data_IF_291838158221
#
_entry.id   IF_291838158221
#
_cell.length_a   1.000
_cell.length_b   1.000
_cell.length_c   1.000
_cell.angle_alpha   90.00
_cell.angle_beta   90.00
_cell.angle_gamma   90.00
#
_symmetry.space_group_name_H-M   'P 1'
#
loop_
_entity.id
_entity.type
_entity.pdbx_description
1 polymer ?
#
# COMPACT_ATOMS: atom_id res chain seq x y z
N UNK A 1 9.18 -15.38 25.72
CA UNK A 1 9.84 -14.47 24.41
C UNK A 1 8.53 -14.76 23.35
N UNK A 2 7.65 -13.53 23.34
CA UNK A 2 6.62 -13.91 22.16
C UNK A 2 7.26 -13.58 20.46
N UNK A 3 7.80 -14.00 19.25
CA UNK A 3 7.62 -13.72 18.59
C UNK A 3 7.57 -12.04 17.72
N UNK A 4 8.33 -11.52 18.01
CA UNK A 4 8.44 -10.58 17.25
C UNK A 4 9.16 -10.51 15.88
N UNK A 5 8.36 -11.70 14.95
CA UNK A 5 9.00 -11.61 13.54
C UNK A 5 7.30 -11.74 12.78
N UNK A 6 7.51 -10.89 12.06
CA UNK A 6 6.46 -10.67 10.98
C UNK A 6 6.37 -8.91 10.71
N UNK A 7 6.74 -7.80 11.02
CA UNK A 7 7.09 -6.77 10.60
C UNK A 7 8.02 -6.17 9.33
N UNK A 8 9.11 -7.21 9.14
CA UNK A 8 9.93 -6.79 8.34
C UNK A 8 9.75 -6.90 6.71
N UNK A 9 8.87 -7.92 6.49
CA UNK A 9 8.49 -8.55 5.03
C UNK A 9 8.14 -7.42 3.96
N UNK A 10 7.73 -6.60 4.33
CA UNK A 10 7.20 -5.16 3.54
C UNK A 10 8.24 -4.38 2.88
N UNK A 11 9.53 -4.58 3.06
CA UNK A 11 10.56 -3.61 2.23
C UNK A 11 11.07 -4.05 1.27
N UNK A 12 11.33 -5.38 1.30
CA UNK A 12 11.63 -6.56 0.08
C UNK A 12 10.54 -6.51 -1.15
N UNK A 13 9.53 -6.61 -1.12
CA UNK A 13 8.76 -6.60 -2.05
C UNK A 13 8.46 -5.52 -3.35
N UNK A 14 9.39 -4.24 -3.50
CA UNK A 14 9.37 -3.55 -4.27
C UNK A 14 10.84 -3.77 -4.99
N UNK A 15 11.25 -4.97 -5.33
CA UNK A 15 11.94 -5.69 -6.33
C UNK A 15 11.87 -5.51 -7.66
N UNK A 16 12.42 -4.38 -8.05
CA UNK A 16 12.10 -3.89 -9.56
C UNK A 16 11.73 -5.01 -10.68
N UNK A 17 11.72 -6.43 -10.42
CA UNK A 17 11.25 -7.33 -11.49
C UNK A 17 9.55 -7.55 -11.46
N UNK A 18 8.84 -7.29 -10.76
CA UNK A 18 7.74 -7.43 -11.10
C UNK A 18 6.50 -6.41 -11.60
N UNK A 19 7.20 -5.29 -13.25
CA UNK A 19 6.78 -4.90 -13.67
C UNK A 19 6.56 -5.69 -15.18
N UNK A 20 6.02 -6.99 -14.82
CA UNK A 20 5.27 -7.34 -15.64
C UNK A 20 3.90 -6.85 -15.71
N UNK A 21 3.26 -6.35 -16.55
CA UNK A 21 2.25 -5.54 -16.77
C UNK A 21 1.03 -6.30 -15.48
N UNK A 22 0.62 -6.14 -14.38
CA UNK A 22 -0.50 -6.56 -13.38
C UNK A 22 -1.31 -6.05 -14.30
N UNK A 23 -2.08 -7.61 -14.25
CA UNK A 23 -3.53 -7.43 -14.49
C UNK A 23 -4.30 -6.08 -13.73
N UNK A 24 -5.61 -6.14 -14.37
CA UNK A 24 -6.24 -4.82 -13.83
C UNK A 24 -6.86 -5.09 -12.71
N UNK A 25 -7.53 -6.33 -12.75
CA UNK A 25 -7.66 -7.24 -11.21
C UNK A 25 -6.58 -7.42 -10.20
N UNK A 26 -5.39 -7.73 -10.45
CA UNK A 26 -4.04 -7.12 -9.41
C UNK A 26 -4.05 -6.32 -8.90
N UNK A 27 -3.77 -5.36 -9.84
CA UNK A 27 -3.70 -3.88 -9.80
C UNK A 27 -4.98 -3.28 -8.71
N UNK A 28 -6.28 -3.42 -8.70
CA UNK A 28 -7.18 -4.03 -7.92
C UNK A 28 -7.49 -3.96 -6.77
N UNK A 29 -6.92 -5.51 -6.27
CA UNK A 29 -6.50 -6.36 -5.17
C UNK A 29 -5.44 -5.18 -4.85
N UNK A 30 -4.22 -5.08 -5.37
CA UNK A 30 -3.36 -4.39 -4.43
C UNK A 30 -3.44 -3.06 -4.20
N UNK A 31 -4.31 -2.08 -5.05
CA UNK A 31 -5.25 -1.37 -4.32
C UNK A 31 -6.02 -1.25 -3.30
N UNK A 32 -6.65 -2.35 -2.79
CA UNK A 32 -7.83 -2.60 -1.40
C UNK A 32 -6.72 -3.10 -0.58
N UNK A 33 -5.72 -3.80 -0.27
CA UNK A 33 -4.35 -3.87 0.67
C UNK A 33 -4.36 -2.83 1.25
N UNK A 34 -3.51 -2.20 -0.28
CA UNK A 34 -3.17 -0.59 0.37
C UNK A 34 -3.96 -0.13 1.27
N UNK A 35 -5.26 0.33 0.67
CA UNK A 35 -6.31 1.07 1.59
C UNK A 35 -6.68 0.46 3.19
N UNK A 36 -6.26 -0.96 3.18
CA UNK A 36 -6.93 -1.36 3.86
C UNK A 36 -5.56 -1.33 4.67
N UNK A 37 -4.20 -1.32 4.68
CA UNK A 37 -3.39 -1.27 5.46
C UNK A 37 -2.76 0.15 5.90
N UNK A 38 -3.37 0.90 5.16
CA UNK A 38 -3.70 3.07 5.29
C UNK A 38 -4.70 2.69 6.71
N UNK A 39 -6.28 1.76 6.66
CA UNK A 39 -6.84 2.28 8.15
C UNK A 39 -6.24 1.50 9.16
N UNK A 40 -5.37 0.79 8.69
CA UNK A 40 -4.70 0.16 10.14
C UNK A 40 -3.44 0.47 10.58
N UNK A 41 -2.67 1.67 9.76
CA UNK A 41 -1.58 2.42 10.72
C UNK A 41 -2.37 3.80 10.64
N UNK A 42 -3.35 4.47 10.39
CA UNK A 42 -4.17 5.06 10.55
C UNK A 42 -4.76 4.71 12.23
N UNK A 43 -5.31 3.75 12.52
CA UNK A 43 -5.66 3.18 13.92
C UNK A 43 -4.15 3.10 14.95
N UNK A 44 -4.06 2.92 14.55
CA UNK A 44 -2.47 2.41 14.78
C UNK A 44 -1.56 3.67 15.22
N UNK A 45 -1.61 4.67 14.58
CA UNK A 45 -1.25 6.47 14.88
C UNK A 45 -2.22 6.80 16.11
N UNK A 46 -3.35 6.74 16.02
CA UNK A 46 -4.69 7.17 16.80
C UNK A 46 -4.26 6.87 18.43
N UNK A 47 -4.00 4.99 18.30
CA UNK A 47 -3.39 4.77 19.65
C UNK A 47 -2.42 4.78 20.11
N UNK A 48 -1.72 5.58 19.55
CA UNK A 48 0.12 5.69 20.10
C UNK A 48 0.02 6.93 20.69
N UNK A 49 1.00 6.86 22.01
CA UNK A 49 1.38 7.87 22.34
C UNK A 49 2.78 8.22 22.44
N UNK A 50 3.32 7.56 21.42
CA UNK A 50 5.23 7.88 21.32
C UNK A 50 5.25 8.60 20.14
N UNK A 51 6.24 10.21 20.19
CA UNK A 51 5.89 11.08 19.03
C UNK A 51 6.78 9.97 17.61
N UNK A 52 7.92 9.32 18.15
CA UNK A 52 8.82 8.84 17.00
C UNK A 52 8.16 7.59 16.15
N UNK A 53 7.12 6.81 16.83
CA UNK A 53 6.00 5.98 16.39
C UNK A 53 5.41 6.48 15.90
N UNK A 54 4.84 7.62 15.95
CA UNK A 54 3.84 8.35 15.22
C UNK A 54 4.45 9.13 14.01
N UNK A 55 5.24 9.39 14.02
CA UNK A 55 6.28 10.24 12.77
C UNK A 55 6.36 8.97 12.21
N UNK A 56 7.05 7.19 12.20
CA UNK A 56 7.57 6.78 11.68
C UNK A 56 6.29 5.72 11.04
N UNK A 57 5.26 5.93 11.50
CA UNK A 57 4.12 5.68 10.86
C UNK A 57 3.35 6.47 10.10
N UNK A 58 3.08 7.29 10.27
CA UNK A 58 2.64 8.57 9.29
C UNK A 58 3.30 8.22 7.95
N UNK A 59 4.49 8.19 7.96
CA UNK A 59 5.28 8.07 6.99
C UNK A 59 5.25 6.99 6.51
N UNK A 60 4.92 5.66 6.93
CA UNK A 60 4.86 4.46 6.06
C UNK A 60 3.30 4.68 5.62
N UNK A 61 2.17 5.59 5.96
CA UNK A 61 1.08 5.77 5.88
C UNK A 61 0.91 6.63 4.68
N UNK A 62 1.88 7.75 4.74
CA UNK A 62 1.96 8.93 3.19
C UNK A 62 2.52 7.92 1.82
N UNK A 63 3.66 7.10 2.26
CA UNK A 63 3.71 6.46 0.99
C UNK A 63 2.71 5.50 0.52
N UNK A 64 1.98 4.50 1.18
CA UNK A 64 0.79 4.24 0.54
C UNK A 64 -0.32 4.95 0.40
N UNK A 65 -0.65 5.65 0.89
CA UNK A 65 -1.37 6.91 -0.13
C UNK A 65 -1.33 7.37 -1.14
N UNK A 66 0.36 7.84 -1.67
CA UNK A 66 0.82 7.84 -2.85
C UNK A 66 0.73 6.49 -3.89
N UNK A 67 1.24 5.80 -3.40
CA UNK A 67 1.15 4.32 -3.80
C UNK A 67 -0.66 4.14 -4.40
N UNK A 68 -1.54 4.27 -3.78
CA UNK A 68 -2.40 4.10 -4.26
C UNK A 68 -3.22 5.16 -5.01
N UNK A 69 -2.42 6.79 -5.01
CA UNK A 69 -2.78 7.37 -6.21
C UNK A 69 -2.13 7.43 -7.50
N UNK A 70 -0.94 6.57 -7.36
CA UNK A 70 -0.65 6.07 -8.77
C UNK A 70 -1.03 4.79 -9.18
N UNK A 71 -1.23 3.92 -8.09
CA UNK A 71 -2.52 2.66 -9.02
C UNK A 71 -4.16 3.18 -9.56
N UNK A 72 -4.53 4.10 -8.74
CA UNK A 72 -5.65 4.90 -9.70
C UNK A 72 -5.68 5.51 -10.57
N UNK A 73 -4.40 6.23 -10.78
CA UNK A 73 -4.16 6.43 -12.44
C UNK A 73 -3.58 5.45 -13.49
N UNK A 74 -2.88 4.75 -12.73
CA UNK A 74 -2.76 3.37 -13.22
C UNK A 74 -4.16 2.29 -14.46
N UNK A 75 -5.00 2.55 -12.98
CA UNK A 75 -6.29 1.57 -13.29
C UNK A 75 -7.13 2.29 -14.18
N UNK A 76 -7.33 3.86 -13.99
CA UNK A 76 -7.92 4.58 -14.93
C UNK A 76 -7.47 4.85 -16.14
N UNK A 77 -6.23 4.66 -16.82
CA UNK A 77 -5.71 4.57 -17.85
C UNK A 77 -5.59 3.10 -18.40
N UNK A 78 -5.41 2.29 -17.35
CA UNK A 78 -4.87 0.79 -18.44
C UNK A 78 -6.02 0.16 -18.40
N UNK A 79 -7.28 0.05 -17.52
CA UNK A 79 -8.59 -0.84 -17.22
C UNK A 79 -9.71 0.35 -17.84
N UNK A 80 -9.67 1.34 -18.23
CA UNK A 80 -10.44 2.34 -18.76
C UNK A 80 -10.97 1.64 -20.47
N UNK A 81 -9.37 1.51 -20.66
CA UNK A 81 -9.48 1.07 -22.20
C UNK A 81 -10.01 -0.15 -22.51
N UNK A 82 -10.10 -1.50 -21.58
CA UNK A 82 -10.94 -2.40 -21.83
C UNK A 82 -12.35 -2.09 -21.34
N UNK A 83 -12.72 -1.32 -21.57
CA UNK A 83 -14.66 -0.98 -20.87
C UNK A 83 -15.08 -0.08 -22.09
N UNK A 84 -14.04 0.58 -23.11
CA UNK A 84 -14.45 1.61 -24.47
C UNK A 84 -14.38 0.75 -25.37
N UNK A 85 -14.06 -0.31 -25.33
CA UNK A 85 -14.20 -1.00 -26.86
C UNK A 85 -15.38 -2.25 -26.50
#
# INVERSE_FOLDING_TARGET
MKAIIGALALVGLFSTQAMAAKSCGQMIEAKSEAKATIAYLTSKIKDSNNADKIAELSEQRAELVDYVARLNATINDVCKADYND
#
